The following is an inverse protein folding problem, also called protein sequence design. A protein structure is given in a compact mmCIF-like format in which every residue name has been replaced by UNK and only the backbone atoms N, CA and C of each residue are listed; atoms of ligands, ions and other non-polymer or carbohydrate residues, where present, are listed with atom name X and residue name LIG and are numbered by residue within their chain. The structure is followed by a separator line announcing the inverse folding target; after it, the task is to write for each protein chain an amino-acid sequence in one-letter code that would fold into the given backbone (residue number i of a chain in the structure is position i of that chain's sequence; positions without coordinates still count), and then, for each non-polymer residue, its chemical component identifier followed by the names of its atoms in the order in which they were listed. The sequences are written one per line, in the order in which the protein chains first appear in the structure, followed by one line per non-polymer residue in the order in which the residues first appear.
data_IF_925335694473
#
_entry.id   IF_925335694473
#
_cell.length_a   1.000
_cell.length_b   1.000
_cell.length_c   1.000
_cell.angle_alpha   90.00
_cell.angle_beta   90.00
_cell.angle_gamma   90.00
#
_symmetry.space_group_name_H-M   'P 1'
#
loop_
_entity.id
_entity.type
_entity.pdbx_description
1 polymer ?
2 polymer ?
3 non-polymer ?
4 non-polymer ?
5 non-polymer ?
6 water ?
#
# COMPACT_ATOMS: atom_id res chain seq x y z
N UNK A 1 -12.33 -17.59 11.55
CA UNK A 1 -12.38 -18.11 10.14
C UNK A 1 -11.67 -19.43 9.98
N UNK A 2 -11.32 -19.78 8.75
CA UNK A 2 -10.73 -21.10 8.39
C UNK A 2 -9.39 -21.29 9.10
N UNK A 3 -8.75 -20.22 9.57
CA UNK A 3 -7.40 -20.36 10.18
C UNK A 3 -7.49 -20.39 11.70
N UNK A 4 -8.70 -20.38 12.25
CA UNK A 4 -8.95 -20.30 13.70
C UNK A 4 -8.28 -21.44 14.47
N UNK A 5 -8.17 -22.61 13.84
CA UNK A 5 -7.58 -23.78 14.54
C UNK A 5 -6.04 -23.87 14.42
N UNK A 6 -5.36 -23.02 13.62
CA UNK A 6 -3.90 -23.12 13.47
C UNK A 6 -3.22 -22.16 14.44
N UNK A 7 -2.14 -22.62 15.06
CA UNK A 7 -1.27 -21.75 15.90
C UNK A 7 -0.87 -20.48 15.14
N UNK A 8 -0.78 -19.36 15.86
CA UNK A 8 -0.22 -18.12 15.28
C UNK A 8 1.15 -18.40 14.68
N UNK A 9 2.05 -19.07 15.40
CA UNK A 9 3.44 -19.26 14.91
C UNK A 9 3.42 -20.06 13.61
N UNK A 10 2.57 -21.08 13.53
CA UNK A 10 2.40 -21.96 12.34
C UNK A 10 1.90 -21.11 11.16
N UNK A 11 0.91 -20.23 11.39
CA UNK A 11 0.39 -19.31 10.30
C UNK A 11 1.52 -18.43 9.79
N UNK A 12 2.37 -17.90 10.65
CA UNK A 12 3.48 -17.02 10.19
C UNK A 12 4.50 -17.88 9.41
N UNK A 13 4.84 -19.05 9.96
CA UNK A 13 5.80 -19.94 9.24
C UNK A 13 5.25 -20.29 7.84
N UNK A 14 3.97 -20.64 7.75
CA UNK A 14 3.35 -21.00 6.44
C UNK A 14 3.23 -19.77 5.55
N UNK A 15 3.02 -18.57 6.09
CA UNK A 15 3.06 -17.34 5.25
C UNK A 15 4.43 -17.24 4.56
N UNK A 16 5.52 -17.49 5.28
CA UNK A 16 6.89 -17.38 4.74
C UNK A 16 7.11 -18.48 3.70
N UNK A 17 6.59 -19.68 3.94
CA UNK A 17 6.67 -20.78 2.93
C UNK A 17 5.89 -20.38 1.66
N UNK A 18 4.68 -19.84 1.84
CA UNK A 18 3.79 -19.47 0.72
C UNK A 18 4.48 -18.39 -0.10
N UNK A 19 5.14 -17.43 0.54
CA UNK A 19 5.97 -16.44 -0.15
C UNK A 19 7.06 -17.12 -1.02
N UNK A 20 7.78 -18.07 -0.46
CA UNK A 20 8.87 -18.78 -1.20
C UNK A 20 8.30 -19.52 -2.40
N UNK A 21 7.05 -19.98 -2.28
CA UNK A 21 6.35 -20.78 -3.31
C UNK A 21 5.60 -19.88 -4.30
N UNK A 22 5.65 -18.56 -4.12
CA UNK A 22 4.87 -17.58 -4.92
C UNK A 22 3.37 -17.90 -4.87
N UNK A 23 2.90 -18.33 -3.71
CA UNK A 23 1.49 -18.64 -3.44
C UNK A 23 0.90 -17.48 -2.63
N UNK A 24 0.66 -16.33 -3.30
CA UNK A 24 0.33 -15.08 -2.57
C UNK A 24 -1.08 -15.12 -2.00
N UNK A 25 -2.04 -15.76 -2.67
CA UNK A 25 -3.39 -15.90 -2.07
C UNK A 25 -3.29 -16.70 -0.76
N UNK A 26 -2.56 -17.82 -0.75
CA UNK A 26 -2.33 -18.58 0.50
C UNK A 26 -1.62 -17.70 1.54
N UNK A 27 -0.61 -16.97 1.10
CA UNK A 27 0.19 -16.11 2.01
C UNK A 27 -0.73 -15.12 2.71
N UNK A 28 -1.59 -14.46 1.92
CA UNK A 28 -2.57 -13.50 2.46
C UNK A 28 -3.52 -14.18 3.43
N UNK A 29 -4.05 -15.35 3.12
CA UNK A 29 -5.00 -16.04 4.02
C UNK A 29 -4.31 -16.43 5.34
N UNK A 30 -3.06 -16.86 5.30
CA UNK A 30 -2.27 -17.20 6.52
C UNK A 30 -2.05 -15.94 7.35
N UNK A 31 -1.75 -14.81 6.71
CA UNK A 31 -1.52 -13.56 7.47
C UNK A 31 -2.83 -12.99 8.03
N UNK A 32 -3.93 -13.09 7.29
CA UNK A 32 -5.25 -12.72 7.82
C UNK A 32 -5.52 -13.57 9.08
N UNK A 33 -5.24 -14.87 9.01
CA UNK A 33 -5.42 -15.76 10.18
C UNK A 33 -4.56 -15.29 11.35
N UNK A 34 -3.29 -14.90 11.08
CA UNK A 34 -2.40 -14.40 12.15
C UNK A 34 -2.97 -13.11 12.76
N UNK A 35 -3.43 -12.18 11.93
CA UNK A 35 -3.99 -10.92 12.46
C UNK A 35 -5.21 -11.25 13.34
N UNK A 36 -6.05 -12.18 12.91
CA UNK A 36 -7.30 -12.49 13.66
C UNK A 36 -7.00 -13.19 14.99
N UNK A 37 -5.75 -13.58 15.29
CA UNK A 37 -5.37 -14.04 16.65
C UNK A 37 -5.48 -12.90 17.65
N UNK A 38 -5.45 -11.64 17.20
CA UNK A 38 -5.75 -10.50 18.09
C UNK A 38 -4.50 -9.86 18.69
N UNK A 39 -3.33 -10.47 18.56
CA UNK A 39 -2.07 -9.87 19.02
C UNK A 39 -1.59 -8.82 18.00
N UNK A 40 -0.83 -7.84 18.47
CA UNK A 40 -0.16 -6.88 17.58
C UNK A 40 0.85 -7.65 16.71
N UNK A 41 1.20 -7.06 15.56
CA UNK A 41 2.18 -7.70 14.65
C UNK A 41 3.52 -7.05 14.87
N UNK A 42 4.54 -7.87 14.77
CA UNK A 42 5.94 -7.37 14.69
C UNK A 42 6.18 -6.66 13.35
N UNK A 43 7.34 -6.02 13.21
CA UNK A 43 7.76 -5.38 11.96
C UNK A 43 7.82 -6.38 10.79
N UNK A 44 8.48 -7.53 11.01
CA UNK A 44 8.52 -8.61 9.99
C UNK A 44 7.09 -9.03 9.60
N UNK A 45 6.22 -9.25 10.58
CA UNK A 45 4.84 -9.78 10.34
C UNK A 45 4.05 -8.71 9.60
N UNK A 46 4.23 -7.43 9.94
CA UNK A 46 3.48 -6.38 9.21
C UNK A 46 3.89 -6.43 7.75
N UNK A 47 5.19 -6.56 7.50
CA UNK A 47 5.71 -6.64 6.10
C UNK A 47 5.16 -7.89 5.40
N UNK A 48 5.06 -9.03 6.09
CA UNK A 48 4.47 -10.24 5.45
C UNK A 48 3.04 -9.92 5.02
N UNK A 49 2.27 -9.28 5.89
CA UNK A 49 0.85 -8.98 5.63
C UNK A 49 0.77 -8.09 4.38
N UNK A 50 1.58 -7.05 4.36
CA UNK A 50 1.56 -6.05 3.26
C UNK A 50 1.97 -6.70 1.94
N UNK A 51 3.06 -7.47 1.94
CA UNK A 51 3.56 -8.11 0.68
C UNK A 51 2.49 -9.06 0.17
N UNK A 52 1.83 -9.79 1.07
CA UNK A 52 0.87 -10.83 0.62
C UNK A 52 -0.27 -10.10 -0.13
N UNK A 53 -0.90 -9.15 0.50
CA UNK A 53 -2.08 -8.50 -0.08
C UNK A 53 -1.67 -7.65 -1.26
N UNK A 54 -0.47 -7.03 -1.23
CA UNK A 54 -0.03 -6.20 -2.37
C UNK A 54 0.07 -7.07 -3.65
N UNK A 55 0.53 -8.29 -3.52
CA UNK A 55 0.68 -9.23 -4.64
C UNK A 55 -0.70 -9.64 -5.12
N UNK A 56 -1.60 -9.95 -4.19
CA UNK A 56 -2.98 -10.35 -4.56
C UNK A 56 -3.68 -9.19 -5.29
N UNK A 57 -3.75 -8.01 -4.69
CA UNK A 57 -4.53 -6.89 -5.30
C UNK A 57 -3.80 -6.47 -6.58
N UNK A 58 -2.47 -6.64 -6.66
CA UNK A 58 -1.70 -6.27 -7.87
C UNK A 58 -2.13 -7.07 -9.10
N UNK A 59 -2.30 -8.38 -8.96
CA UNK A 59 -2.89 -9.27 -10.00
C UNK A 59 -4.25 -8.76 -10.46
N UNK A 60 -5.11 -8.37 -9.52
CA UNK A 60 -6.51 -7.96 -9.76
C UNK A 60 -6.47 -6.60 -10.47
N UNK A 61 -5.62 -5.67 -10.03
CA UNK A 61 -5.57 -4.33 -10.66
C UNK A 61 -5.09 -4.47 -12.12
N UNK A 62 -4.10 -5.31 -12.36
CA UNK A 62 -3.51 -5.51 -13.70
C UNK A 62 -4.59 -6.10 -14.60
N UNK A 63 -5.33 -7.07 -14.09
CA UNK A 63 -6.44 -7.70 -14.84
C UNK A 63 -7.52 -6.69 -15.13
N UNK A 64 -7.92 -5.91 -14.13
CA UNK A 64 -8.98 -4.88 -14.28
C UNK A 64 -8.58 -3.89 -15.38
N UNK A 65 -7.34 -3.41 -15.41
CA UNK A 65 -6.93 -2.44 -16.44
C UNK A 65 -7.00 -3.05 -17.83
N UNK A 66 -6.54 -4.28 -18.00
CA UNK A 66 -6.62 -4.99 -19.30
C UNK A 66 -8.09 -4.97 -19.75
N UNK A 67 -9.02 -5.37 -18.87
CA UNK A 67 -10.46 -5.54 -19.21
C UNK A 67 -11.12 -4.17 -19.45
N UNK A 68 -10.81 -3.17 -18.63
CA UNK A 68 -11.33 -1.79 -18.80
C UNK A 68 -10.92 -1.23 -20.17
N UNK A 69 -9.68 -1.47 -20.60
CA UNK A 69 -9.17 -0.97 -21.91
C UNK A 69 -10.00 -1.61 -23.02
N UNK A 70 -10.18 -2.92 -22.93
CA UNK A 70 -10.97 -3.65 -23.98
C UNK A 70 -12.39 -3.06 -23.97
N UNK A 71 -12.96 -2.86 -22.79
CA UNK A 71 -14.34 -2.36 -22.62
C UNK A 71 -14.45 -0.97 -23.27
N UNK A 72 -13.47 -0.10 -23.03
CA UNK A 72 -13.48 1.28 -23.60
C UNK A 72 -13.37 1.21 -25.13
N UNK A 73 -12.47 0.37 -25.65
CA UNK A 73 -12.34 0.12 -27.12
C UNK A 73 -13.69 -0.40 -27.66
N UNK A 74 -14.38 -1.29 -26.94
CA UNK A 74 -15.61 -1.96 -27.43
C UNK A 74 -16.77 -0.96 -27.51
N UNK A 75 -16.67 0.15 -26.77
CA UNK A 75 -17.57 1.32 -26.86
C UNK A 75 -16.89 2.34 -27.79
N UNK A 83 -22.20 -6.95 -27.17
CA UNK A 83 -22.52 -8.00 -26.18
C UNK A 83 -22.11 -7.58 -24.76
N UNK A 84 -22.75 -8.14 -23.70
CA UNK A 84 -22.48 -7.69 -22.34
C UNK A 84 -21.24 -8.33 -21.68
N UNK A 85 -20.56 -9.23 -22.39
CA UNK A 85 -19.56 -10.15 -21.76
C UNK A 85 -18.37 -9.34 -21.21
N UNK A 86 -17.87 -8.36 -21.95
CA UNK A 86 -16.65 -7.61 -21.51
C UNK A 86 -17.00 -6.87 -20.22
N UNK A 87 -18.11 -6.15 -20.23
CA UNK A 87 -18.58 -5.43 -19.03
C UNK A 87 -18.77 -6.42 -17.88
N UNK A 88 -19.44 -7.55 -18.11
CA UNK A 88 -19.75 -8.50 -17.03
C UNK A 88 -18.44 -9.00 -16.41
N UNK A 89 -17.45 -9.31 -17.24
CA UNK A 89 -16.20 -9.94 -16.72
C UNK A 89 -15.36 -8.88 -16.01
N UNK A 90 -15.35 -7.65 -16.56
CA UNK A 90 -14.67 -6.52 -15.87
C UNK A 90 -15.33 -6.30 -14.50
N UNK A 91 -16.65 -6.37 -14.45
CA UNK A 91 -17.43 -6.21 -13.18
C UNK A 91 -17.11 -7.35 -12.21
N UNK A 92 -16.92 -8.58 -12.68
CA UNK A 92 -16.56 -9.76 -11.85
C UNK A 92 -15.20 -9.55 -11.18
N UNK A 93 -14.22 -9.10 -11.97
CA UNK A 93 -12.85 -8.85 -11.46
C UNK A 93 -12.90 -7.66 -10.50
N UNK A 94 -13.65 -6.61 -10.87
CA UNK A 94 -13.79 -5.38 -10.05
C UNK A 94 -14.36 -5.74 -8.68
N UNK A 95 -15.38 -6.59 -8.62
CA UNK A 95 -16.03 -6.98 -7.35
C UNK A 95 -15.01 -7.77 -6.50
N UNK A 96 -14.24 -8.66 -7.09
CA UNK A 96 -13.28 -9.49 -6.33
C UNK A 96 -12.18 -8.56 -5.80
N UNK A 97 -11.75 -7.60 -6.63
CA UNK A 97 -10.76 -6.56 -6.16
C UNK A 97 -11.32 -5.77 -4.96
N UNK A 98 -12.56 -5.27 -5.08
CA UNK A 98 -13.23 -4.52 -3.98
C UNK A 98 -13.29 -5.40 -2.75
N UNK A 99 -13.56 -6.69 -2.90
CA UNK A 99 -13.63 -7.56 -1.72
C UNK A 99 -12.28 -7.71 -1.03
N UNK A 100 -11.18 -7.83 -1.77
CA UNK A 100 -9.81 -7.87 -1.16
C UNK A 100 -9.56 -6.53 -0.44
N UNK A 101 -9.91 -5.40 -1.05
CA UNK A 101 -9.68 -4.09 -0.38
C UNK A 101 -10.50 -4.01 0.91
N UNK A 102 -11.75 -4.44 0.86
CA UNK A 102 -12.66 -4.44 2.04
C UNK A 102 -12.10 -5.37 3.13
N UNK A 103 -11.52 -6.50 2.74
CA UNK A 103 -10.93 -7.46 3.71
C UNK A 103 -9.75 -6.78 4.42
N UNK A 104 -8.84 -6.18 3.66
CA UNK A 104 -7.64 -5.49 4.23
C UNK A 104 -8.09 -4.32 5.13
N UNK A 105 -8.97 -3.44 4.65
CA UNK A 105 -9.50 -2.32 5.46
C UNK A 105 -10.17 -2.86 6.74
N UNK A 106 -10.83 -4.02 6.64
CA UNK A 106 -11.44 -4.71 7.80
C UNK A 106 -10.41 -5.09 8.84
N UNK A 107 -9.24 -5.60 8.43
CA UNK A 107 -8.18 -5.99 9.37
C UNK A 107 -7.61 -4.72 9.99
N UNK A 108 -7.39 -3.68 9.17
CA UNK A 108 -6.79 -2.41 9.71
C UNK A 108 -7.74 -1.82 10.75
N UNK A 109 -9.05 -1.84 10.52
CA UNK A 109 -10.05 -1.27 11.45
C UNK A 109 -10.43 -2.24 12.59
N UNK A 110 -10.11 -3.52 12.51
CA UNK A 110 -10.44 -4.55 13.52
C UNK A 110 -9.28 -5.50 13.82
N UNK A 111 -8.25 -5.06 14.56
CA UNK A 111 -8.15 -3.82 15.29
C UNK A 111 -6.71 -3.32 15.21
N UNK A 112 -6.07 -3.45 14.05
CA UNK A 112 -4.63 -3.16 13.93
C UNK A 112 -4.34 -1.69 14.23
N UNK A 113 -5.13 -0.76 13.67
CA UNK A 113 -4.79 0.67 13.80
C UNK A 113 -5.01 1.06 15.26
N UNK A 114 -6.12 0.63 15.85
CA UNK A 114 -6.44 1.20 17.17
C UNK A 114 -5.42 0.71 18.21
N UNK A 115 -4.77 -0.43 18.02
CA UNK A 115 -3.76 -0.91 19.01
C UNK A 115 -2.33 -0.49 18.65
N UNK A 116 -2.13 0.21 17.50
CA UNK A 116 -0.80 0.64 17.01
C UNK A 116 -0.42 2.00 17.62
N UNK A 117 0.48 2.00 18.58
CA UNK A 117 0.89 3.22 19.30
C UNK A 117 2.25 3.73 18.87
N UNK A 118 3.15 2.83 18.44
CA UNK A 118 4.50 3.25 18.00
C UNK A 118 4.39 3.88 16.62
N UNK A 119 5.22 4.87 16.33
CA UNK A 119 5.14 5.53 15.00
C UNK A 119 5.30 4.49 13.88
N UNK A 120 6.22 3.52 14.01
CA UNK A 120 6.58 2.57 12.91
C UNK A 120 5.35 1.69 12.58
N UNK A 121 4.58 1.29 13.57
CA UNK A 121 3.35 0.50 13.32
C UNK A 121 2.21 1.41 12.82
N UNK A 122 1.95 2.50 13.54
CA UNK A 122 0.78 3.33 13.22
C UNK A 122 0.90 3.95 11.81
N UNK A 123 2.07 4.48 11.46
CA UNK A 123 2.25 5.03 10.08
C UNK A 123 2.09 3.90 9.07
N UNK A 124 2.68 2.73 9.31
CA UNK A 124 2.62 1.60 8.34
C UNK A 124 1.15 1.27 8.06
N UNK A 125 0.33 1.15 9.09
CA UNK A 125 -1.09 0.71 8.92
C UNK A 125 -1.90 1.83 8.29
N UNK A 126 -1.64 3.09 8.65
CA UNK A 126 -2.42 4.21 8.04
C UNK A 126 -2.02 4.38 6.57
N UNK A 127 -0.75 4.18 6.22
CA UNK A 127 -0.35 4.12 4.80
C UNK A 127 -1.15 3.02 4.09
N UNK A 128 -1.17 1.80 4.64
CA UNK A 128 -1.95 0.69 4.04
C UNK A 128 -3.41 1.13 3.86
N UNK A 129 -4.02 1.78 4.85
CA UNK A 129 -5.43 2.21 4.73
C UNK A 129 -5.60 3.19 3.57
N UNK A 130 -4.69 4.14 3.45
CA UNK A 130 -4.65 5.03 2.26
C UNK A 130 -4.51 4.27 0.95
N UNK A 131 -3.62 3.31 0.89
CA UNK A 131 -3.33 2.52 -0.33
C UNK A 131 -4.61 1.74 -0.73
N UNK A 132 -5.32 1.09 0.22
CA UNK A 132 -6.46 0.22 -0.17
C UNK A 132 -7.66 1.10 -0.53
N UNK A 133 -7.85 2.26 0.10
CA UNK A 133 -8.86 3.23 -0.40
C UNK A 133 -8.47 3.72 -1.80
N UNK A 134 -7.19 3.95 -2.04
CA UNK A 134 -6.73 4.37 -3.40
C UNK A 134 -7.10 3.30 -4.43
N UNK A 135 -6.89 2.04 -4.12
CA UNK A 135 -7.22 0.93 -5.05
C UNK A 135 -8.73 0.92 -5.27
N UNK A 136 -9.54 1.16 -4.25
CA UNK A 136 -11.00 1.28 -4.47
C UNK A 136 -11.26 2.50 -5.38
N UNK A 137 -10.54 3.60 -5.15
CA UNK A 137 -10.80 4.84 -5.92
C UNK A 137 -10.49 4.59 -7.39
N UNK A 138 -9.52 3.72 -7.68
CA UNK A 138 -9.08 3.46 -9.07
C UNK A 138 -10.26 2.93 -9.89
N UNK A 139 -11.15 2.18 -9.28
CA UNK A 139 -12.29 1.51 -9.99
C UNK A 139 -13.63 2.19 -9.67
N UNK A 140 -13.69 3.22 -8.82
CA UNK A 140 -14.94 3.85 -8.36
C UNK A 140 -15.49 4.82 -9.43
N UNK A 141 -16.81 4.89 -9.61
CA UNK A 141 -17.49 5.75 -10.62
C UNK A 141 -18.84 6.31 -10.14
N UNK A 144 -20.14 8.02 -4.78
CA UNK A 144 -19.29 7.53 -3.66
C UNK A 144 -17.79 7.70 -3.97
N UNK A 145 -17.41 7.90 -5.24
CA UNK A 145 -15.99 8.03 -5.63
C UNK A 145 -15.35 9.16 -4.82
N UNK A 146 -16.04 10.29 -4.68
CA UNK A 146 -15.48 11.46 -3.93
C UNK A 146 -15.20 11.07 -2.48
N UNK A 147 -16.10 10.31 -1.86
CA UNK A 147 -15.98 9.95 -0.43
C UNK A 147 -14.85 8.92 -0.32
N UNK A 148 -14.69 8.03 -1.29
CA UNK A 148 -13.59 7.02 -1.24
C UNK A 148 -12.23 7.78 -1.32
N UNK A 149 -12.10 8.71 -2.26
CA UNK A 149 -10.89 9.57 -2.43
C UNK A 149 -10.61 10.30 -1.13
N UNK A 150 -11.63 10.86 -0.48
CA UNK A 150 -11.39 11.61 0.78
C UNK A 150 -10.94 10.64 1.89
N UNK A 151 -11.46 9.40 1.90
CA UNK A 151 -11.01 8.39 2.91
C UNK A 151 -9.51 8.11 2.71
N UNK A 152 -9.10 7.93 1.46
CA UNK A 152 -7.67 7.69 1.15
C UNK A 152 -6.86 8.91 1.63
N UNK A 153 -7.26 10.12 1.24
CA UNK A 153 -6.53 11.37 1.61
C UNK A 153 -6.43 11.46 3.14
N UNK A 154 -7.53 11.24 3.85
CA UNK A 154 -7.58 11.34 5.32
C UNK A 154 -6.56 10.39 5.96
N UNK A 155 -6.51 9.16 5.51
CA UNK A 155 -5.56 8.15 6.06
C UNK A 155 -4.12 8.60 5.78
N UNK A 156 -3.83 8.95 4.53
CA UNK A 156 -2.46 9.38 4.12
C UNK A 156 -2.04 10.61 4.92
N UNK A 157 -2.95 11.55 5.14
CA UNK A 157 -2.59 12.83 5.82
C UNK A 157 -2.27 12.55 7.27
N UNK A 158 -3.05 11.70 7.95
CA UNK A 158 -2.79 11.32 9.36
C UNK A 158 -1.42 10.63 9.43
N UNK A 159 -1.12 9.71 8.51
CA UNK A 159 0.15 8.98 8.49
C UNK A 159 1.27 10.03 8.28
N UNK A 160 1.07 10.98 7.37
CA UNK A 160 2.13 11.99 7.05
C UNK A 160 2.39 12.84 8.30
N UNK A 161 1.34 13.30 8.96
CA UNK A 161 1.51 14.17 10.16
C UNK A 161 2.35 13.43 11.21
N UNK A 162 2.07 12.15 11.46
CA UNK A 162 2.80 11.36 12.50
C UNK A 162 4.24 11.15 12.00
N UNK A 163 4.42 10.81 10.73
CA UNK A 163 5.75 10.50 10.17
C UNK A 163 6.66 11.74 10.28
N UNK A 164 6.11 12.92 10.03
CA UNK A 164 6.96 14.13 10.02
C UNK A 164 7.38 14.48 11.45
N UNK A 165 6.57 14.14 12.44
CA UNK A 165 6.87 14.47 13.85
C UNK A 165 7.79 13.40 14.47
N UNK A 166 7.69 12.14 14.04
CA UNK A 166 8.20 11.01 14.85
C UNK A 166 9.29 10.20 14.15
N UNK A 167 9.53 10.43 12.88
CA UNK A 167 10.47 9.63 12.08
C UNK A 167 11.44 10.56 11.38
N UNK A 168 12.71 10.12 11.20
CA UNK A 168 13.65 10.89 10.41
C UNK A 168 13.21 10.88 8.96
N UNK A 169 13.62 11.88 8.17
CA UNK A 169 13.25 11.93 6.77
C UNK A 169 13.71 10.80 5.85
N UNK A 170 14.66 9.96 6.30
CA UNK A 170 15.18 8.80 5.55
C UNK A 170 14.41 7.53 5.92
N UNK A 171 13.56 7.59 6.93
CA UNK A 171 12.83 6.38 7.39
C UNK A 171 12.12 5.76 6.21
N UNK A 172 12.40 4.49 5.82
CA UNK A 172 11.79 3.90 4.63
C UNK A 172 10.27 3.85 4.64
N UNK A 173 9.66 3.74 5.81
CA UNK A 173 8.16 3.78 5.90
C UNK A 173 7.69 5.17 5.55
N UNK A 174 8.29 6.18 6.15
CA UNK A 174 7.98 7.59 5.82
C UNK A 174 8.17 7.82 4.32
N UNK A 175 9.27 7.36 3.73
CA UNK A 175 9.56 7.53 2.28
C UNK A 175 8.49 6.85 1.42
N UNK A 176 8.13 5.61 1.73
CA UNK A 176 7.12 4.88 0.96
C UNK A 176 5.77 5.54 1.05
N UNK A 177 5.46 6.05 2.23
CA UNK A 177 4.21 6.82 2.43
C UNK A 177 4.19 8.01 1.50
N UNK A 178 5.27 8.80 1.51
CA UNK A 178 5.29 10.02 0.69
C UNK A 178 5.20 9.67 -0.79
N UNK A 179 5.93 8.65 -1.21
CA UNK A 179 5.88 8.15 -2.60
C UNK A 179 4.41 7.87 -2.97
N UNK A 180 3.70 7.09 -2.16
CA UNK A 180 2.34 6.63 -2.50
C UNK A 180 1.37 7.80 -2.41
N UNK A 181 1.54 8.71 -1.44
CA UNK A 181 0.67 9.89 -1.31
C UNK A 181 0.88 10.80 -2.51
N UNK A 182 2.12 10.94 -2.99
CA UNK A 182 2.43 11.73 -4.21
C UNK A 182 1.67 11.14 -5.42
N UNK A 183 1.65 9.81 -5.54
CA UNK A 183 0.93 9.16 -6.68
C UNK A 183 -0.58 9.31 -6.49
N UNK A 184 -1.07 9.23 -5.27
CA UNK A 184 -2.48 9.57 -4.97
C UNK A 184 -2.77 10.97 -5.55
N UNK A 185 -1.97 11.99 -5.20
CA UNK A 185 -2.23 13.38 -5.66
C UNK A 185 -2.23 13.39 -7.18
N UNK A 186 -1.25 12.74 -7.81
CA UNK A 186 -1.07 12.91 -9.27
C UNK A 186 -2.29 12.38 -10.02
N UNK A 187 -2.71 11.18 -9.71
CA UNK A 187 -3.64 10.51 -10.64
C UNK A 187 -4.97 10.16 -9.99
N UNK A 188 -5.13 10.34 -8.69
CA UNK A 188 -6.47 10.14 -8.06
C UNK A 188 -7.11 11.49 -7.77
N UNK A 189 -6.34 12.41 -7.18
CA UNK A 189 -6.85 13.72 -6.76
C UNK A 189 -6.69 14.74 -7.90
N UNK A 190 -6.08 14.39 -9.02
CA UNK A 190 -5.93 15.33 -10.18
C UNK A 190 -5.17 16.58 -9.71
N UNK A 191 -4.17 16.38 -8.84
CA UNK A 191 -3.35 17.48 -8.29
C UNK A 191 -1.89 17.26 -8.65
N UNK A 192 -1.49 17.31 -9.94
CA UNK A 192 -0.12 17.00 -10.33
C UNK A 192 0.90 17.94 -9.67
N UNK A 193 0.52 19.19 -9.44
CA UNK A 193 1.49 20.12 -8.80
C UNK A 193 1.77 19.68 -7.37
N UNK A 194 0.74 19.27 -6.61
CA UNK A 194 0.92 18.76 -5.23
C UNK A 194 1.80 17.50 -5.28
N UNK A 195 1.58 16.60 -6.23
CA UNK A 195 2.38 15.36 -6.36
C UNK A 195 3.87 15.69 -6.53
N UNK A 196 4.16 16.62 -7.42
CA UNK A 196 5.57 16.98 -7.76
C UNK A 196 6.21 17.63 -6.53
N UNK A 197 5.53 18.55 -5.91
CA UNK A 197 6.02 19.28 -4.71
C UNK A 197 6.32 18.28 -3.59
N UNK A 198 5.38 17.38 -3.35
CA UNK A 198 5.62 16.40 -2.28
C UNK A 198 6.83 15.53 -2.63
N UNK A 199 6.94 15.05 -3.87
CA UNK A 199 8.04 14.12 -4.26
C UNK A 199 9.40 14.83 -4.13
N UNK A 200 9.46 16.10 -4.55
CA UNK A 200 10.73 16.88 -4.52
C UNK A 200 11.14 17.15 -3.08
N UNK A 201 10.23 17.67 -2.26
CA UNK A 201 10.52 17.98 -0.85
C UNK A 201 10.96 16.71 -0.13
N UNK A 202 10.23 15.62 -0.37
CA UNK A 202 10.58 14.34 0.28
C UNK A 202 11.99 13.90 -0.13
N UNK A 203 12.31 13.99 -1.41
CA UNK A 203 13.62 13.55 -1.93
C UNK A 203 14.74 14.39 -1.27
N UNK A 204 14.56 15.69 -1.31
CA UNK A 204 15.59 16.68 -0.86
C UNK A 204 15.80 16.52 0.65
N UNK A 205 14.75 16.34 1.45
CA UNK A 205 14.91 16.21 2.91
C UNK A 205 15.59 14.88 3.20
N UNK A 206 15.28 13.81 2.45
CA UNK A 206 15.97 12.52 2.65
C UNK A 206 17.48 12.68 2.33
N UNK A 207 17.78 13.27 1.17
CA UNK A 207 19.18 13.47 0.70
C UNK A 207 20.01 14.08 1.84
N UNK A 208 19.45 15.07 2.52
CA UNK A 208 20.19 15.82 3.55
C UNK A 208 20.32 15.01 4.85
N UNK A 209 19.59 13.89 5.04
CA UNK A 209 19.68 13.03 6.27
C UNK A 209 20.53 11.76 5.98
N UNK A 210 20.93 11.50 4.74
CA UNK A 210 21.62 10.23 4.39
C UNK A 210 22.90 10.11 5.23
N UNK A 211 23.54 11.23 5.51
CA UNK A 211 24.85 11.26 6.22
C UNK A 211 24.77 10.53 7.56
N UNK A 212 23.59 10.42 8.16
CA UNK A 212 23.40 9.86 9.52
C UNK A 212 23.38 8.33 9.51
N UNK A 213 23.28 7.70 8.33
CA UNK A 213 22.89 6.29 8.19
C UNK A 213 24.11 5.38 8.05
N UNK A 214 23.98 4.14 8.53
CA UNK A 214 24.87 3.04 8.18
C UNK A 214 24.71 2.67 6.70
N UNK A 215 25.61 1.82 6.21
CA UNK A 215 25.60 1.28 4.82
C UNK A 215 24.25 0.60 4.53
N UNK A 216 23.72 -0.19 5.46
CA UNK A 216 22.47 -0.99 5.24
C UNK A 216 21.24 -0.06 5.21
N UNK A 217 21.14 0.91 6.10
CA UNK A 217 20.03 1.89 6.14
C UNK A 217 20.10 2.80 4.91
N UNK A 218 21.32 3.15 4.52
CA UNK A 218 21.54 3.98 3.31
C UNK A 218 20.96 3.27 2.08
N UNK A 219 21.30 1.99 1.92
CA UNK A 219 20.77 1.23 0.77
C UNK A 219 19.23 1.18 0.80
N UNK A 220 18.63 0.97 1.96
CA UNK A 220 17.15 0.89 2.09
C UNK A 220 16.49 2.22 1.72
N UNK A 221 17.07 3.33 2.16
CA UNK A 221 16.50 4.68 1.90
C UNK A 221 16.69 5.10 0.44
N UNK A 222 17.89 4.90 -0.12
CA UNK A 222 18.14 5.33 -1.52
C UNK A 222 17.27 4.53 -2.52
N UNK A 223 16.98 3.28 -2.21
CA UNK A 223 16.10 2.50 -3.10
C UNK A 223 14.74 3.21 -3.27
N UNK A 224 14.13 3.66 -2.18
CA UNK A 224 12.81 4.34 -2.30
C UNK A 224 13.01 5.74 -2.86
N UNK A 225 14.12 6.41 -2.54
CA UNK A 225 14.35 7.76 -3.11
C UNK A 225 14.43 7.64 -4.63
N UNK A 226 14.96 6.54 -5.17
CA UNK A 226 15.07 6.33 -6.63
C UNK A 226 13.66 6.22 -7.24
N UNK A 227 12.69 5.67 -6.52
CA UNK A 227 11.29 5.61 -7.03
C UNK A 227 10.71 7.02 -7.09
N UNK A 228 10.97 7.88 -6.09
CA UNK A 228 10.52 9.29 -6.15
C UNK A 228 11.11 9.95 -7.40
N UNK A 229 12.43 9.79 -7.61
CA UNK A 229 13.12 10.39 -8.80
C UNK A 229 12.47 9.85 -10.09
N UNK A 230 12.23 8.55 -10.17
CA UNK A 230 11.64 7.93 -11.38
C UNK A 230 10.33 8.63 -11.69
N UNK A 231 9.49 8.88 -10.68
CA UNK A 231 8.19 9.55 -10.92
C UNK A 231 8.42 11.00 -11.37
N UNK A 232 9.31 11.72 -10.70
CA UNK A 232 9.57 13.14 -11.02
C UNK A 232 10.05 13.24 -12.47
N UNK A 233 10.81 12.26 -12.94
CA UNK A 233 11.32 12.23 -14.34
C UNK A 233 10.16 12.08 -15.32
N UNK A 234 9.15 11.28 -14.95
CA UNK A 234 7.94 11.08 -15.80
C UNK A 234 7.06 12.34 -15.73
N UNK A 235 7.06 13.08 -14.60
CA UNK A 235 6.08 14.16 -14.33
C UNK A 235 6.57 15.53 -14.78
N UNK A 236 7.88 15.67 -15.02
CA UNK A 236 8.57 16.93 -15.39
C UNK A 236 9.44 16.65 -16.61
N UNK B 1 -2.36 1.33 -19.19
CA UNK B 1 -2.16 2.63 -18.49
C UNK B 1 -0.69 2.74 -18.11
N UNK B 2 -0.10 3.92 -18.22
CA UNK B 2 1.22 4.22 -17.59
C UNK B 2 0.97 4.22 -16.07
N UNK B 3 1.53 3.25 -15.35
CA UNK B 3 1.47 3.17 -13.86
C UNK B 3 2.71 3.88 -13.30
N UNK B 4 2.49 4.71 -12.27
CA UNK B 4 3.61 5.40 -11.58
C UNK B 4 4.19 4.48 -10.50
N UNK B 5 5.23 4.98 -9.85
CA UNK B 5 6.14 4.13 -9.06
C UNK B 5 5.70 4.14 -7.59
N UNK B 6 4.97 3.10 -7.16
CA UNK B 6 4.54 3.02 -5.74
C UNK B 6 5.39 2.00 -4.98
N UNK B 7 5.29 2.08 -3.67
CA UNK B 7 6.22 1.34 -2.77
C UNK B 7 5.78 -0.12 -2.61
N UNK B 8 6.74 -1.04 -2.68
CA UNK B 8 6.47 -2.48 -2.50
C UNK B 8 6.47 -3.25 -3.81
N UNK B 9 6.06 -4.53 -3.79
CA UNK B 9 6.01 -5.36 -4.98
C UNK B 9 5.27 -4.74 -6.15
N UNK B 10 5.96 -4.69 -7.29
CA UNK B 10 5.38 -4.21 -8.58
C UNK B 10 4.63 -5.41 -9.17
N UNK B 11 3.47 -5.71 -8.56
CA UNK B 11 2.66 -6.96 -8.69
C UNK B 11 1.54 -6.76 -9.72
N UNK B 12 1.33 -5.51 -10.16
CA UNK B 12 0.35 -5.20 -11.23
C UNK B 12 1.15 -4.90 -12.52
X LIG C 1 12.37 -3.15 4.39
X LIG C 1 12.57 -4.10 3.40
X LIG C 1 11.98 -5.37 3.56
X LIG C 1 11.61 -3.45 5.51
X LIG C 1 11.04 -4.71 5.67
X LIG C 1 11.36 -7.59 7.22
X LIG C 1 12.44 -8.03 9.09
X LIG C 1 11.14 -6.54 8.19
X LIG C 1 10.26 -9.34 5.48
X LIG C 1 10.86 -7.78 5.92
X LIG C 1 10.70 -7.02 4.75
X LIG C 1 10.12 -7.69 3.63
X LIG C 1 9.84 -9.01 3.87
X LIG C 1 9.25 -10.19 3.06
X LIG C 1 8.89 -10.13 1.83
X LIG C 1 9.23 -11.50 3.76
X LIG C 1 11.18 -5.65 4.66
X LIG C 1 12.15 -8.47 7.85
X LIG C 1 11.80 -6.87 9.29
X LIG D 1 -16.89 -1.41 -2.82
X LIG D 1 -16.34 -0.12 -2.73
X LIG D 1 -16.05 0.43 -1.46
X LIG D 1 -17.11 -2.15 -1.66
X LIG D 1 -16.80 -1.59 -0.39
X LIG D 1 -16.88 2.59 0.98
X LIG D 1 -18.22 3.80 -0.16
X LIG D 1 -16.69 3.96 1.36
X LIG D 1 -15.63 1.62 3.14
X LIG D 1 -16.23 1.51 1.53
X LIG D 1 -15.97 0.24 1.04
X LIG D 1 -15.27 -0.55 1.96
X LIG D 1 -15.03 0.03 3.16
X LIG D 1 -14.36 -0.56 4.39
X LIG D 1 -14.04 0.36 5.44
X LIG D 1 -14.17 -1.80 4.58
X LIG D 1 -16.27 -0.31 -0.29
X LIG D 1 -17.82 2.55 0.06
X LIG D 1 -17.54 4.65 0.62
X LIG E 1 -18.33 -13.12 -15.55
X LIG F 1 0.15 -1.57 21.28
X LIG G 1 2.92 -1.19 -10.52
#
# INVERSE_FOLDING_TARGET
GAMGSMERASLIQKAKLAEQAERYEDMAAFMKGAVEKGEELSCEERNLLSVAYKNVVGGQRAAWRVLSSIEQKSNEEGSEEKGPEVREYREKVETELQGVCDTVLGLLDSHLIKEAGDAESRVFYLKMKGDYYRYLAEVATGDDKKRIIDSARSAYQEAMDISKKEMPPTNPIRLGLALNFSVFHYEIANSPEEAISLAKTTFDEAMADLHTLSEDSYKDSTLIMQLLRDNLTLWTADNAGEEGGEAPQEPQS
KLMFKTEGPDSD
KLB C12 C13 C14 C11 C10 C15 C17 C19 S01 C02 C03 C04 C05 C06 N07 N08 C09 N16 N18
KLB C12 C13 C14 C11 C10 C15 C17 C19 S01 C02 C03 C04 C05 C06 N07 N08 C09 N16 N18
CA CA
MG MG
MG MG
#
